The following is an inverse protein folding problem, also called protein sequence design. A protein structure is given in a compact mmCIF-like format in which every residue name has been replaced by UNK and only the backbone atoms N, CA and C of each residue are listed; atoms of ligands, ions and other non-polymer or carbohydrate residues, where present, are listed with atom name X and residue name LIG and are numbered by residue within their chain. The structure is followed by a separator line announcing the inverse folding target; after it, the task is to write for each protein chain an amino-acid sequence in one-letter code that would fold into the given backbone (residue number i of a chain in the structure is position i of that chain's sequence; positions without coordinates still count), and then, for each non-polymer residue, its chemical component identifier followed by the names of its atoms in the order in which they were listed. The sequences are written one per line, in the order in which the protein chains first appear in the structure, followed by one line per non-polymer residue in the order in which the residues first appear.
data_IF_773230188349
#
_entry.id   IF_773230188349
#
_cell.length_a   1.000
_cell.length_b   1.000
_cell.length_c   1.000
_cell.angle_alpha   90.00
_cell.angle_beta   90.00
_cell.angle_gamma   90.00
#
_symmetry.space_group_name_H-M   'P 1'
#
loop_
_entity.id
_entity.type
_entity.pdbx_description
1 polymer ?
#
# COMPACT_ATOMS: atom_id res chain seq x y z
N UNK A 1 -12.24 10.04 7.14
CA UNK A 1 -11.53 9.83 8.21
C UNK A 1 -9.71 9.39 7.50
N UNK A 2 -8.76 9.31 8.06
CA UNK A 2 -7.39 9.02 7.40
C UNK A 2 -7.34 7.54 7.53
N UNK A 3 -7.33 7.06 5.86
CA UNK A 3 -6.93 5.49 5.55
C UNK A 3 -5.44 5.35 4.88
N UNK A 4 -5.10 4.47 5.52
CA UNK A 4 -3.76 3.64 4.53
C UNK A 4 -4.40 2.56 4.01
N UNK A 5 -4.15 2.52 2.90
CA UNK A 5 -4.34 1.80 1.59
C UNK A 5 -3.13 0.99 1.43
N UNK A 6 -2.73 0.29 1.44
CA UNK A 6 -1.04 -0.66 1.10
C UNK A 6 -1.69 -1.41 0.12
N UNK A 7 -0.67 -1.25 -1.09
CA UNK A 7 -0.97 -1.81 -2.41
C UNK A 7 -1.70 -0.75 -3.42
N UNK A 8 -2.03 0.53 -3.10
CA UNK A 8 -2.67 1.39 -3.91
C UNK A 8 -2.56 1.21 -5.29
N UNK A 9 -1.79 0.82 -6.54
CA UNK A 9 -1.68 1.26 -7.19
C UNK A 9 -2.07 -0.40 -7.70
N UNK A 10 -2.30 -1.24 -7.31
CA UNK A 10 -2.70 -2.54 -7.40
C UNK A 10 -4.20 -2.64 -8.19
N UNK A 11 -4.45 -3.70 -8.22
CA UNK A 11 -6.00 -3.81 -9.29
C UNK A 11 -7.11 -3.45 -7.81
N UNK A 12 -7.34 -4.20 -6.52
CA UNK A 12 -8.14 -4.31 -5.49
C UNK A 12 -7.83 -2.46 -4.88
N UNK A 13 -6.37 -2.47 -4.37
CA UNK A 13 -6.00 -0.80 -4.52
C UNK A 13 -6.66 0.05 -4.65
N UNK A 14 -6.61 0.26 -5.69
CA UNK A 14 -7.20 1.08 -6.91
C UNK A 14 -8.64 1.51 -6.58
N UNK A 15 -9.55 0.00 -6.75
CA UNK A 15 -10.86 0.13 -6.49
C UNK A 15 -11.15 0.58 -5.08
N UNK A 16 -10.50 -0.03 -4.23
CA UNK A 16 -10.96 0.21 -2.81
C UNK A 16 -10.33 2.31 -2.50
N UNK A 17 -9.25 2.59 -3.10
CA UNK A 17 -8.81 3.76 -3.11
C UNK A 17 -9.91 5.00 -3.72
N UNK A 18 -10.19 4.85 -4.58
CA UNK A 18 -10.79 5.26 -5.18
C UNK A 18 -12.17 5.33 -5.07
N UNK A 19 -12.87 4.16 -4.68
CA UNK A 19 -14.41 4.11 -3.23
C UNK A 19 -14.38 4.93 -2.15
N UNK A 20 -12.91 4.66 -1.43
CA UNK A 20 -12.89 5.66 -0.37
C UNK A 20 -12.71 7.49 -0.50
N UNK A 21 -11.97 7.77 -2.18
CA UNK A 21 -12.06 9.09 -1.93
C UNK A 21 -13.20 9.33 -2.67
N UNK A 22 -14.35 8.94 -3.33
CA UNK A 22 -15.59 9.38 -3.45
C UNK A 22 -16.43 9.49 -2.25
N UNK A 23 -16.20 8.89 -1.44
CA UNK A 23 -16.81 8.90 0.08
C UNK A 23 -16.54 9.83 0.71
N UNK A 24 -15.29 10.69 0.18
CA UNK A 24 -15.04 12.03 1.07
C UNK A 24 -13.55 11.82 2.11
N UNK A 25 -13.31 10.23 2.06
CA UNK A 25 -12.04 9.84 3.18
C UNK A 25 -11.05 11.03 2.40
N UNK A 26 -9.84 10.46 3.14
CA UNK A 26 -8.66 11.17 2.93
C UNK A 26 -7.88 9.53 3.06
N UNK A 27 -7.29 9.04 1.60
CA UNK A 27 -6.31 7.66 1.74
C UNK A 27 -4.71 8.41 1.33
N UNK A 28 -4.00 7.63 2.08
CA UNK A 28 -2.83 7.49 1.97
C UNK A 28 -2.32 6.24 1.14
N UNK A 29 -2.44 6.25 0.18
CA UNK A 29 -1.58 5.07 -0.80
C UNK A 29 -0.23 5.06 -0.64
N UNK A 30 -0.13 3.81 -0.03
CA UNK A 30 1.31 2.62 -0.45
C UNK A 30 1.52 1.89 -1.05
N UNK A 31 2.67 2.17 -2.42
CA UNK A 31 2.76 1.02 -2.66
C UNK A 31 4.47 0.75 -3.44
N UNK A 32 5.14 -0.37 -4.09
CA UNK A 32 6.55 0.27 -4.59
C UNK A 32 6.45 0.33 -5.94
N UNK A 33 5.24 0.10 -6.88
CA UNK A 33 5.15 0.01 -8.25
C UNK A 33 6.09 -0.99 -8.81
N UNK A 34 6.24 -2.44 -8.47
CA UNK A 34 7.54 -3.38 -8.54
C UNK A 34 6.71 -3.62 -10.06
N UNK A 35 8.04 -4.04 -10.62
CA UNK A 35 7.50 -4.44 -12.36
C UNK A 35 7.25 -6.09 -12.47
N UNK A 36 6.74 -6.72 -11.63
CA UNK A 36 5.79 -8.41 -11.30
C UNK A 36 4.39 -8.02 -12.66
N UNK A 37 4.19 -7.00 -12.65
CA UNK A 37 2.83 -6.35 -13.83
C UNK A 37 3.01 -5.38 -14.14
N UNK A 38 2.77 -4.78 -15.24
CA UNK A 38 2.60 -3.90 -15.98
C UNK A 38 2.87 -2.35 -14.93
N UNK A 39 4.36 -1.78 -15.03
CA UNK A 39 4.05 -0.60 -14.15
C UNK A 39 3.14 0.33 -14.60
N UNK A 40 3.34 0.46 -16.32
CA UNK A 40 2.47 1.86 -17.00
C UNK A 40 0.84 1.52 -16.26
N UNK A 41 0.37 0.47 -16.56
CA UNK A 41 -1.12 0.51 -15.96
C UNK A 41 -0.88 0.61 -14.33
N UNK A 42 -0.24 0.03 -13.79
CA UNK A 42 0.04 1.03 -12.09
C UNK A 42 -0.12 2.49 -12.24
N UNK A 43 0.92 2.67 -12.97
CA UNK A 43 1.19 4.58 -12.90
C UNK A 43 -0.31 5.24 -13.52
N UNK A 44 -0.99 4.76 -14.63
CA UNK A 44 -2.47 5.06 -15.06
C UNK A 44 -3.22 4.88 -13.89
N UNK A 45 -3.41 4.09 -13.16
CA UNK A 45 -3.88 4.04 -11.95
C UNK A 45 -3.45 5.04 -11.27
N UNK A 46 -2.62 5.48 -10.44
CA UNK A 46 -2.32 6.32 -9.99
C UNK A 46 -2.48 7.66 -10.35
N UNK A 47 -2.24 8.40 -11.34
CA UNK A 47 -2.88 9.54 -12.06
C UNK A 47 -4.22 9.37 -11.81
N UNK A 48 -5.31 8.83 -12.32
CA UNK A 48 -6.41 8.99 -11.73
C UNK A 48 -7.04 8.86 -10.23
N UNK A 49 -6.01 8.53 -9.21
CA UNK A 49 -6.41 8.73 -7.72
C UNK A 49 -5.99 10.19 -7.30
N UNK A 50 -4.68 10.42 -8.35
CA UNK A 50 -4.02 12.01 -8.01
C UNK A 50 -4.87 12.92 -8.27
N UNK A 51 -5.89 12.63 -9.05
CA UNK A 51 -7.22 13.59 -9.40
C UNK A 51 -7.80 14.66 -8.37
N UNK A 52 -7.91 13.51 -7.15
CA UNK A 52 -8.65 13.64 -6.07
C UNK A 52 -7.55 14.34 -4.98
N UNK A 53 -7.87 16.03 -4.70
CA UNK A 53 -6.75 16.38 -3.39
C UNK A 53 -6.80 15.80 -2.10
N UNK A 54 -7.72 14.69 -1.88
CA UNK A 54 -7.61 14.00 -0.44
C UNK A 54 -6.20 12.85 -0.80
N UNK A 55 -6.17 12.23 -1.84
CA UNK A 55 -5.18 11.34 -2.06
C UNK A 55 -3.55 11.87 -2.01
N UNK A 56 -2.83 10.65 -1.48
CA UNK A 56 -1.38 11.23 -0.64
C UNK A 56 -1.30 9.74 -1.81
N UNK A 57 0.22 9.30 -2.45
CA UNK A 57 1.00 8.67 -2.55
C UNK A 57 2.34 8.27 -1.79
N UNK A 58 2.83 7.34 -2.02
CA UNK A 58 3.79 6.80 -0.93
C UNK A 58 4.63 5.93 -1.62
N UNK A 59 5.54 6.27 -2.32
CA UNK A 59 6.10 5.35 -3.38
C UNK A 59 7.06 4.46 -2.88
N UNK A 60 7.12 3.22 -1.96
CA UNK A 60 7.83 2.55 -0.90
C UNK A 60 7.26 1.52 -0.77
N UNK A 61 8.21 0.25 -0.34
CA UNK A 61 8.42 -0.66 -0.16
C UNK A 61 7.66 -1.44 1.49
N UNK A 62 7.23 -2.55 1.96
CA UNK A 62 6.89 -2.82 2.91
C UNK A 62 8.04 -3.42 3.41
N UNK A 63 8.88 -4.35 2.98
CA UNK A 63 10.27 -4.15 3.99
C UNK A 63 10.40 -3.28 4.34
N UNK A 64 10.69 -2.11 3.84
CA UNK A 64 11.44 -0.75 4.80
C UNK A 64 10.87 -0.73 5.95
N UNK A 65 11.23 -1.35 7.08
CA UNK A 65 10.71 -0.66 8.38
C UNK A 65 10.47 0.58 8.62
N UNK A 66 11.81 1.21 8.53
CA UNK A 66 11.76 2.75 8.53
C UNK A 66 11.06 3.85 7.79
N UNK A 67 10.70 3.53 6.60
CA UNK A 67 9.91 4.25 5.74
C UNK A 67 8.41 4.22 6.11
N UNK A 68 8.16 2.92 6.25
CA UNK A 68 6.83 2.41 7.29
C UNK A 68 6.31 3.12 8.66
N UNK A 69 7.55 3.33 9.43
CA UNK A 69 7.41 3.68 10.70
C UNK A 69 7.40 5.06 10.52
N UNK A 70 8.04 5.71 10.18
CA UNK A 70 7.80 7.21 9.21
C UNK A 70 6.57 7.94 8.62
N UNK A 71 5.85 6.75 7.78
CA UNK A 71 4.60 6.71 7.10
C UNK A 71 3.65 7.14 8.52
N UNK A 72 3.34 6.49 9.28
CA UNK A 72 2.64 5.96 10.51
C UNK A 72 2.73 7.50 11.24
N UNK A 73 3.50 7.30 11.62
CA UNK A 73 3.96 8.76 12.68
C UNK A 73 3.38 10.05 11.51
N UNK A 74 3.91 9.84 10.31
CA UNK A 74 3.86 11.42 9.76
C UNK A 74 2.13 11.82 9.61
N UNK A 75 1.40 10.41 8.98
CA UNK A 75 0.11 10.40 8.30
C UNK A 75 -0.86 9.93 9.25
N UNK A 76 -0.36 9.70 10.39
CA UNK A 76 -1.89 8.85 12.14
C UNK A 76 -3.22 8.07 11.41
N UNK A 77 -2.52 7.43 9.99
CA UNK A 77 -3.74 6.48 9.80
C UNK A 77 -4.71 6.07 11.01
N UNK A 78 -6.13 6.19 10.97
CA UNK A 78 -6.85 5.44 11.77
C UNK A 78 -7.72 4.46 11.51
N UNK A 79 -7.19 4.30 10.04
CA UNK A 79 -7.69 2.86 9.61
C UNK A 79 -6.34 2.22 8.97
N UNK A 80 -6.09 1.01 8.67
CA UNK A 80 -5.28 0.16 7.71
C UNK A 80 -6.33 -0.71 6.65
N UNK A 81 -6.58 -0.52 5.50
CA UNK A 81 -6.59 -1.85 4.19
C UNK A 81 -5.40 -2.12 3.80
N UNK A 82 -4.93 -3.36 3.97
CA UNK A 82 -3.65 -4.11 3.71
C UNK A 82 -3.59 -5.14 3.02
N UNK A 83 -3.29 -4.71 1.17
CA UNK A 83 -3.58 -5.64 0.22
C UNK A 83 -2.71 -5.55 -0.85
N UNK A 84 -1.39 -4.91 -0.23
CA UNK A 84 -0.22 -4.94 -0.56
C UNK A 84 1.04 -6.36 -0.39
N UNK A 85 1.04 -7.29 -1.51
CA UNK A 85 2.01 -8.40 -0.93
C UNK A 85 2.44 -8.84 -2.78
N UNK A 86 2.75 -9.77 -2.53
CA UNK A 86 3.72 -10.58 -3.69
C UNK A 86 2.79 -11.30 -3.33
N UNK A 87 2.33 -11.65 -5.26
CA UNK A 87 0.89 -12.29 -5.35
C UNK A 87 1.58 -13.33 -6.14
N UNK A 88 0.78 -14.26 -7.14
CA UNK A 88 0.92 -15.64 -8.18
C UNK A 88 1.67 -16.87 -7.35
N UNK A 89 1.02 -17.90 -7.25
CA UNK A 89 1.75 -18.87 -6.44
C UNK A 89 2.63 -19.58 -7.13
N UNK A 90 2.33 -19.52 -8.51
CA UNK A 90 3.76 -20.50 -9.74
C UNK A 90 5.23 -19.33 -9.30
N UNK A 91 4.58 -18.35 -9.40
CA UNK A 91 5.80 -17.53 -8.90
C UNK A 91 7.02 -17.52 -7.53
N UNK A 92 5.82 -18.01 -6.37
CA UNK A 92 6.85 -18.04 -5.24
C UNK A 92 7.50 -19.58 -5.29
N UNK A 93 7.31 -20.04 -6.39
CA UNK A 93 8.30 -21.74 -6.04
C UNK A 93 10.00 -20.99 -6.56
N UNK A 94 9.71 -20.20 -7.49
CA UNK A 94 10.49 -19.62 -8.28
C UNK A 94 11.69 -18.30 -7.19
N UNK A 95 11.34 -17.80 -6.84
CA UNK A 95 11.30 -16.23 -6.05
C UNK A 95 10.75 -16.44 -4.83
N UNK A 96 10.61 -17.33 -3.89
CA UNK A 96 10.22 -17.31 -2.08
C UNK A 96 10.80 -16.43 -1.30
N UNK A 97 11.65 -15.62 -1.67
CA UNK A 97 12.26 -14.88 -0.74
C UNK A 97 11.24 -12.95 -0.91
N UNK A 98 10.98 -13.20 -2.15
CA UNK A 98 10.25 -11.88 -2.66
C UNK A 98 9.26 -12.00 -1.55
N UNK A 99 8.52 -13.23 -1.52
CA UNK A 99 7.14 -13.20 -0.18
C UNK A 99 7.45 -13.47 0.78
N UNK A 100 8.31 -13.65 1.60
CA UNK A 100 8.79 -13.93 2.74
C UNK A 100 9.12 -11.93 3.04
N UNK A 101 9.60 -11.27 1.97
CA UNK A 101 9.72 -10.19 2.27
C UNK A 101 8.38 -9.13 2.46
N UNK A 102 7.64 -9.79 1.23
CA UNK A 102 6.14 -8.74 1.37
C UNK A 102 5.47 -9.39 2.10
N UNK A 103 5.37 -10.48 2.05
CA UNK A 103 3.65 -10.68 2.59
C UNK A 103 4.10 -11.34 4.01
N UNK A 104 5.81 -10.89 4.73
CA UNK A 104 5.52 -11.81 6.12
C UNK A 104 6.37 -10.11 6.96
N UNK A 105 7.32 -10.10 6.33
CA UNK A 105 8.04 -8.93 6.79
C UNK A 105 7.53 -7.50 6.64
N UNK A 106 6.90 -7.60 5.48
CA UNK A 106 5.74 -6.16 5.17
C UNK A 106 5.31 -6.23 6.26
N UNK A 107 4.05 -7.87 6.04
CA UNK A 107 2.60 -7.47 6.90
C UNK A 107 3.10 -7.28 8.14
N UNK A 108 4.29 -7.76 9.17
CA UNK A 108 5.11 -7.28 10.18
C UNK A 108 5.20 -5.69 10.53
N UNK A 109 5.70 -5.45 9.86
CA UNK A 109 5.89 -3.97 9.71
C UNK A 109 4.51 -3.35 9.53
N UNK A 110 3.68 -3.29 9.13
CA UNK A 110 2.18 -2.50 8.93
C UNK A 110 1.68 -3.05 10.42
N UNK A 111 1.81 -4.28 11.16
CA UNK A 111 1.11 -4.66 12.15
C UNK A 111 1.98 -3.65 13.12
N UNK A 112 3.40 -4.04 13.50
CA UNK A 112 4.01 -3.09 14.33
C UNK A 112 3.60 -0.99 14.34
N UNK A 113 3.10 -0.82 12.85
CA UNK A 113 2.65 0.40 12.79
C UNK A 113 1.47 0.72 13.27
N UNK A 114 0.40 -0.37 13.14
CA UNK A 114 -0.70 0.10 13.75
C UNK A 114 -0.47 0.03 15.44
N UNK A 115 0.26 -0.69 15.95
CA UNK A 115 0.22 -1.24 17.59
C UNK A 115 0.88 -0.17 17.91
N UNK A 116 1.86 0.65 17.81
CA UNK A 116 2.25 1.79 17.83
C UNK A 116 1.46 3.15 17.78
N UNK A 117 0.91 2.94 16.74
CA UNK A 117 -0.04 4.13 16.55
C UNK A 117 -1.56 4.24 16.74
N UNK A 118 -2.21 3.06 17.71
CA UNK A 118 -3.40 3.13 18.07
C UNK A 118 -4.38 2.99 16.99
N UNK A 119 -3.83 2.62 16.04
CA UNK A 119 -4.86 2.62 14.73
C UNK A 119 -6.46 0.86 14.74
#
# INVERSE_FOLDING_TARGET
MKILVTGAAGFIGFHISRRLLEDGHKVMGLDNVNDYYDVSLKRDRLKILQEFGQFSFYENKLEDKEAVANLFKKETPQRVIHLAAQAGVRYSIQHPEVYIQSNIVGTFHILEGCRHNQV
#
